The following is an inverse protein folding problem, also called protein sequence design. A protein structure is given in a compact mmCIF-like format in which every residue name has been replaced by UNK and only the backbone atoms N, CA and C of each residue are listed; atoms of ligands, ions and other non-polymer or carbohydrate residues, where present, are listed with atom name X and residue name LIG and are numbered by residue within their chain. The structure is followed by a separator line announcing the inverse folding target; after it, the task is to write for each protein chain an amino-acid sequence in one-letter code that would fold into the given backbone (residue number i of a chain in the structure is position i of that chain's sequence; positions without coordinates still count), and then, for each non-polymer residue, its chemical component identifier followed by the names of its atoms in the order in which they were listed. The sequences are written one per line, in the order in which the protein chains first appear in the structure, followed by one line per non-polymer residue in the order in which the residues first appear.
data_IF_295471135739
#
_entry.id   IF_295471135739
#
_cell.length_a   1.000
_cell.length_b   1.000
_cell.length_c   1.000
_cell.angle_alpha   90.00
_cell.angle_beta   90.00
_cell.angle_gamma   90.00
#
_symmetry.space_group_name_H-M   'P 1'
#
loop_
_entity.id
_entity.type
_entity.pdbx_description
1 polymer ?
#
# COMPACT_ATOMS: atom_id res chain seq x y z
N UNK A 1 6.06 -13.92 -42.29
CA UNK A 1 5.35 -13.20 -41.39
C UNK A 1 6.22 -12.11 -40.89
N UNK A 2 6.00 -10.82 -41.66
CA UNK A 2 7.17 -10.05 -41.70
C UNK A 2 6.02 -9.10 -40.01
N UNK A 3 7.34 -8.86 -39.03
CA UNK A 3 7.31 -8.40 -37.65
C UNK A 3 7.36 -7.11 -37.69
N UNK A 4 6.20 -6.14 -37.57
CA UNK A 4 5.94 -5.04 -37.60
C UNK A 4 6.41 -4.60 -36.19
N UNK A 5 7.59 -3.23 -36.16
CA UNK A 5 8.65 -3.39 -35.59
C UNK A 5 7.63 -1.96 -34.64
N UNK A 6 7.19 -2.07 -33.84
CA UNK A 6 6.22 -1.07 -33.22
C UNK A 6 7.23 0.38 -33.06
N UNK A 7 7.00 1.83 -33.61
CA UNK A 7 7.60 2.72 -33.12
C UNK A 7 7.51 3.46 -31.79
N UNK A 8 9.34 3.65 -31.66
CA UNK A 8 8.82 3.71 -29.85
C UNK A 8 8.35 5.03 -29.69
N UNK A 9 7.87 5.49 -28.51
CA UNK A 9 7.64 7.05 -28.03
C UNK A 9 8.82 8.27 -28.59
N UNK A 10 10.12 7.59 -28.73
CA UNK A 10 11.34 8.58 -28.68
C UNK A 10 11.53 8.99 -30.56
N UNK A 11 11.16 7.55 -31.27
CA UNK A 11 10.67 8.01 -33.17
C UNK A 11 9.85 8.70 -33.02
N UNK A 12 8.71 8.16 -32.78
CA UNK A 12 7.22 8.84 -32.84
C UNK A 12 7.51 10.36 -32.58
N UNK A 13 7.95 11.11 -31.59
CA UNK A 13 8.23 12.29 -31.31
C UNK A 13 9.34 12.71 -32.23
N UNK A 14 10.65 12.38 -32.52
CA UNK A 14 11.57 12.84 -33.44
C UNK A 14 10.87 12.74 -34.51
N UNK A 15 10.30 12.11 -35.34
CA UNK A 15 9.29 12.12 -36.63
C UNK A 15 8.36 13.69 -36.22
N UNK A 16 7.86 13.94 -35.28
CA UNK A 16 6.57 15.13 -35.77
C UNK A 16 7.74 16.18 -35.21
N UNK A 17 8.53 16.27 -34.58
CA UNK A 17 9.28 17.53 -34.65
C UNK A 17 10.49 17.88 -36.25
N UNK A 18 10.58 17.05 -36.83
CA UNK A 18 10.86 16.87 -38.21
C UNK A 18 9.91 17.36 -39.02
N UNK A 19 8.74 16.68 -38.84
CA UNK A 19 7.39 17.21 -39.63
C UNK A 19 7.05 18.83 -39.50
N UNK A 20 7.16 18.96 -38.55
CA UNK A 20 7.06 20.60 -38.29
C UNK A 20 8.07 21.52 -38.56
N UNK A 21 9.44 21.09 -38.64
CA UNK A 21 10.70 21.69 -39.15
C UNK A 21 10.36 22.33 -40.91
N UNK A 22 10.30 20.73 -41.32
CA UNK A 22 10.09 20.56 -42.99
C UNK A 22 8.99 21.55 -43.65
N UNK A 23 7.96 21.52 -42.62
CA UNK A 23 6.31 22.09 -42.76
C UNK A 23 6.52 23.52 -42.69
N UNK A 24 7.20 24.29 -41.64
CA UNK A 24 7.82 25.55 -41.99
C UNK A 24 9.08 25.92 -42.81
N UNK A 25 9.67 25.13 -42.99
CA UNK A 25 10.56 25.54 -44.29
C UNK A 25 9.73 25.58 -45.77
N UNK A 26 8.93 25.25 -46.15
CA UNK A 26 8.19 24.73 -46.75
C UNK A 26 7.11 25.86 -46.98
N UNK A 27 6.65 26.40 -46.09
CA UNK A 27 6.08 27.61 -45.85
C UNK A 27 7.01 28.87 -46.07
N UNK A 28 8.03 29.35 -45.69
CA UNK A 28 8.76 29.95 -45.79
C UNK A 28 9.10 30.25 -47.44
N UNK A 29 9.54 29.13 -48.02
CA UNK A 29 9.76 29.26 -49.43
C UNK A 29 8.35 29.69 -50.22
N UNK A 30 7.07 29.29 -50.04
CA UNK A 30 5.91 29.33 -50.57
C UNK A 30 5.85 30.97 -50.91
N UNK A 31 5.97 31.10 -49.69
CA UNK A 31 5.91 33.00 -48.96
C UNK A 31 6.95 33.91 -49.72
N UNK A 32 8.46 33.28 -49.53
CA UNK A 32 9.47 34.05 -50.37
C UNK A 32 9.08 34.21 -52.48
N UNK A 33 8.41 32.90 -52.82
CA UNK A 33 7.57 33.19 -54.04
C UNK A 33 6.72 33.63 -54.51
N UNK A 34 6.21 34.14 -53.65
CA UNK A 34 4.99 34.73 -53.47
C UNK A 34 4.49 35.96 -54.33
N UNK A 35 3.75 36.43 -55.25
CA UNK A 35 4.08 37.74 -56.47
C UNK A 35 2.48 37.95 -55.74
N UNK A 36 2.74 39.53 -56.00
CA UNK A 36 1.56 40.46 -55.77
C UNK A 36 0.23 39.97 -55.54
N UNK A 37 -0.26 39.56 -56.98
CA UNK A 37 -1.41 38.92 -57.17
C UNK A 37 -1.68 37.87 -56.36
N UNK A 38 -0.77 36.69 -56.37
CA UNK A 38 -1.06 35.62 -55.48
C UNK A 38 -0.45 35.84 -53.69
N UNK A 39 -0.12 36.41 -53.42
CA UNK A 39 0.26 36.63 -51.98
C UNK A 39 -0.58 36.54 -51.23
N UNK A 40 -2.18 36.58 -51.26
CA UNK A 40 -3.07 36.32 -50.20
C UNK A 40 -3.58 34.93 -50.30
N UNK A 41 -3.85 34.24 -51.46
CA UNK A 41 -3.94 32.83 -51.38
C UNK A 41 -2.60 31.91 -50.57
N UNK A 42 -1.46 32.50 -51.10
CA UNK A 42 -0.21 31.77 -50.16
C UNK A 42 -0.46 32.01 -48.64
N UNK A 43 -1.20 32.91 -48.46
CA UNK A 43 -0.50 33.13 -46.95
C UNK A 43 -2.05 32.46 -46.27
N UNK A 44 -3.25 32.33 -46.99
CA UNK A 44 -4.17 31.76 -46.66
C UNK A 44 -3.98 29.92 -46.53
N UNK A 45 -3.16 29.22 -47.57
CA UNK A 45 -2.76 28.25 -47.46
C UNK A 45 -1.76 27.95 -46.26
N UNK A 46 -1.04 29.01 -46.12
CA UNK A 46 0.02 28.77 -45.02
C UNK A 46 -0.67 29.02 -43.91
N UNK A 47 -1.98 29.58 -43.67
CA UNK A 47 -2.50 30.01 -41.89
C UNK A 47 -3.14 28.06 -42.25
N UNK A 48 -3.79 27.87 -43.09
CA UNK A 48 -4.47 26.57 -43.07
C UNK A 48 -3.45 24.81 -42.95
N UNK A 49 -2.01 25.22 -43.34
CA UNK A 49 -1.43 24.39 -42.87
C UNK A 49 -0.65 24.38 -41.43
N UNK A 50 -0.85 25.77 -41.19
CA UNK A 50 -0.40 25.78 -39.47
C UNK A 50 -1.93 25.67 -38.47
N UNK A 51 -2.69 25.81 -38.47
CA UNK A 51 -4.11 25.12 -38.11
C UNK A 51 -4.17 23.95 -38.40
N UNK A 52 -3.54 23.18 -39.33
CA UNK A 52 -3.30 21.59 -38.96
C UNK A 52 -2.61 21.21 -38.64
N UNK A 53 -1.03 21.75 -38.80
CA UNK A 53 -0.37 21.00 -37.63
C UNK A 53 -0.52 21.20 -36.20
N UNK A 54 -0.62 22.32 -35.79
CA UNK A 54 -1.41 22.58 -34.62
C UNK A 54 -2.21 21.82 -33.64
N UNK A 55 -3.22 21.26 -34.73
CA UNK A 55 -4.23 19.87 -33.99
C UNK A 55 -3.62 18.33 -34.14
N UNK A 56 -2.43 18.51 -35.14
CA UNK A 56 -1.97 17.48 -35.22
C UNK A 56 -0.68 17.01 -34.19
N UNK A 57 0.24 18.04 -33.81
CA UNK A 57 1.15 18.47 -32.53
C UNK A 57 -0.48 18.03 -31.48
N UNK A 58 -1.14 18.93 -30.58
CA UNK A 58 -1.96 18.90 -29.92
C UNK A 58 -2.19 16.87 -29.72
N UNK A 59 -3.03 16.39 -30.79
CA UNK A 59 -3.01 14.99 -30.95
C UNK A 59 -1.79 14.10 -30.44
N UNK A 60 -0.51 14.52 -30.99
CA UNK A 60 0.59 13.46 -30.87
C UNK A 60 0.87 13.57 -29.34
N UNK A 61 0.96 15.26 -29.03
CA UNK A 61 1.18 15.68 -27.50
C UNK A 61 -0.01 14.61 -26.32
N UNK A 62 -1.14 14.23 -26.70
CA UNK A 62 -2.41 13.92 -25.93
C UNK A 62 -2.00 12.17 -25.52
N UNK A 63 -1.56 11.84 -27.20
CA UNK A 63 -1.61 10.57 -27.11
C UNK A 63 -0.40 9.99 -26.71
N UNK A 64 0.97 11.15 -26.43
CA UNK A 64 2.43 10.47 -25.98
C UNK A 64 1.68 10.76 -24.32
N UNK A 65 1.37 11.23 -23.70
CA UNK A 65 0.81 11.54 -22.82
C UNK A 65 -0.15 10.38 -22.06
N UNK A 66 -1.13 10.01 -22.79
CA UNK A 66 -1.85 8.71 -22.22
C UNK A 66 -0.70 7.49 -22.47
N UNK A 67 0.57 7.31 -23.62
CA UNK A 67 0.88 6.19 -23.21
C UNK A 67 2.56 6.56 -22.06
N UNK A 68 2.86 7.43 -21.96
CA UNK A 68 3.24 8.10 -20.59
C UNK A 68 2.72 7.19 -19.12
N UNK A 69 1.36 8.00 -18.89
CA UNK A 69 0.53 7.56 -18.14
C UNK A 69 0.25 6.09 -17.92
N UNK A 70 0.17 5.19 -19.26
CA UNK A 70 0.10 3.98 -18.88
C UNK A 70 0.73 2.86 -18.63
N UNK A 71 2.39 3.50 -19.50
CA UNK A 71 3.38 3.02 -18.59
C UNK A 71 4.15 3.78 -17.30
N UNK A 72 3.22 4.13 -16.55
CA UNK A 72 3.63 4.78 -15.50
C UNK A 72 2.85 3.69 -14.90
N UNK A 73 1.77 3.71 -15.20
CA UNK A 73 0.77 3.11 -14.32
C UNK A 73 0.64 1.32 -14.44
N UNK A 74 1.68 1.15 -15.58
CA UNK A 74 2.29 -0.43 -16.02
C UNK A 74 3.11 -0.50 -15.07
N UNK A 75 4.30 0.89 -14.19
CA UNK A 75 5.40 0.33 -13.83
C UNK A 75 5.53 -0.04 -11.90
N UNK A 76 4.03 0.72 -11.85
CA UNK A 76 3.72 0.92 -10.24
C UNK A 76 3.46 -0.36 -9.92
N UNK A 77 4.13 -1.29 -9.43
CA UNK A 77 3.90 -2.56 -8.76
C UNK A 77 2.74 -2.73 -8.08
N UNK A 78 2.40 -3.75 -8.09
CA UNK A 78 0.64 -4.10 -7.31
C UNK A 78 1.84 -4.55 -6.20
N UNK A 79 1.62 -3.84 -5.85
CA UNK A 79 1.85 -4.18 -3.78
C UNK A 79 1.13 -4.58 -3.06
N UNK A 80 -0.48 -4.68 -3.72
CA UNK A 80 -1.49 -4.62 -3.07
C UNK A 80 -1.78 -6.77 -3.48
N UNK A 81 -1.34 -6.37 -4.92
CA UNK A 81 -1.85 -7.92 -5.25
C UNK A 81 -0.50 -8.89 -4.82
N UNK A 82 0.66 -8.52 -5.34
CA UNK A 82 1.81 -9.34 -4.55
C UNK A 82 1.50 -9.66 -3.04
N UNK A 83 1.65 -8.90 -2.03
CA UNK A 83 0.83 -8.74 -0.29
C UNK A 83 -0.03 -9.62 -0.76
N UNK A 84 -1.63 -9.59 -1.33
CA UNK A 84 -2.73 -10.51 -1.31
C UNK A 84 -2.35 -11.82 -1.90
N UNK A 85 -1.17 -12.19 -2.74
CA UNK A 85 -1.16 -13.71 -3.37
C UNK A 85 -0.22 -14.32 -1.87
N UNK A 86 1.12 -13.48 -1.81
CA UNK A 86 1.69 -14.38 -0.56
C UNK A 86 0.92 -14.51 0.99
N UNK A 87 0.05 -13.67 1.15
CA UNK A 87 -0.84 -14.28 2.13
C UNK A 87 -1.80 -14.95 1.85
N UNK A 88 -2.33 -15.10 0.90
CA UNK A 88 -3.31 -16.43 0.57
C UNK A 88 -1.93 -17.66 0.65
N UNK A 89 -1.17 -17.70 -0.11
CA UNK A 89 -0.60 -19.02 0.14
C UNK A 89 0.38 -19.49 1.58
N UNK A 90 0.60 -18.57 2.61
CA UNK A 90 0.69 -18.74 4.28
C UNK A 90 -0.39 -18.74 4.72
N UNK A 91 -1.48 -18.69 4.27
CA UNK A 91 -3.12 -18.98 5.05
C UNK A 91 -2.90 -20.36 4.28
N UNK A 92 -2.90 -20.75 3.15
CA UNK A 92 -3.30 -22.21 2.48
C UNK A 92 -2.32 -23.04 3.21
N UNK A 93 -0.77 -22.53 3.49
CA UNK A 93 -0.21 -23.90 3.84
C UNK A 93 -0.25 -23.63 5.42
N UNK A 94 -0.63 -23.24 6.37
CA UNK A 94 -0.74 -23.49 7.50
C UNK A 94 -2.41 -23.66 7.98
N UNK A 95 -3.00 -23.64 7.19
CA UNK A 95 -4.61 -24.08 7.23
C UNK A 95 -5.55 -22.94 7.67
N UNK A 96 -5.23 -21.82 7.45
CA UNK A 96 -5.72 -20.94 7.87
C UNK A 96 -7.01 -20.34 7.42
N UNK A 97 -7.84 -19.21 8.24
CA UNK A 97 -8.85 -18.95 7.39
C UNK A 97 -9.08 -17.44 7.92
N UNK A 98 -9.36 -16.41 7.13
CA UNK A 98 -8.86 -14.85 8.04
C UNK A 98 -10.38 -14.36 8.23
N UNK A 99 -10.58 -13.89 9.27
CA UNK A 99 -11.77 -13.70 10.33
C UNK A 99 -11.48 -11.86 9.92
N UNK A 100 -12.22 -11.55 9.14
CA UNK A 100 -12.05 -9.62 8.86
C UNK A 100 -12.75 -9.33 10.50
N UNK A 101 -11.79 -8.13 10.85
CA UNK A 101 -11.88 -7.20 11.57
C UNK A 101 -12.00 -6.22 11.60
N UNK A 102 -13.13 -5.35 12.45
CA UNK A 102 -13.41 -3.45 12.01
C UNK A 102 -12.33 -3.10 11.62
N UNK A 103 -12.31 -2.46 10.10
CA UNK A 103 -10.91 -1.36 10.30
C UNK A 103 -11.10 0.15 10.64
N UNK A 104 -10.97 0.26 12.07
CA UNK A 104 -10.56 0.81 12.75
C UNK A 104 -9.51 0.54 13.68
N UNK A 105 -9.36 2.10 14.76
CA UNK A 105 -7.78 1.92 15.21
C UNK A 105 -7.50 1.00 16.37
N UNK A 106 -8.57 0.09 16.56
CA UNK A 106 -8.50 -0.78 17.81
C UNK A 106 -8.51 -2.36 16.95
N UNK A 107 -8.08 -2.03 15.81
CA UNK A 107 -7.75 -3.84 14.85
C UNK A 107 -7.06 -4.44 15.71
N UNK A 108 -5.73 -4.33 15.72
CA UNK A 108 -4.81 -4.76 16.58
C UNK A 108 -5.30 -5.92 17.72
N UNK A 109 -5.74 -4.82 18.99
CA UNK A 109 -6.17 -5.50 19.85
C UNK A 109 -7.43 -6.23 19.66
N UNK A 110 -8.50 -5.74 18.80
CA UNK A 110 -9.44 -6.72 18.56
C UNK A 110 -9.14 -7.96 18.01
N UNK A 111 -8.48 -8.33 16.78
CA UNK A 111 -7.69 -9.46 16.64
C UNK A 111 -7.52 -10.30 16.93
N UNK A 112 -6.39 -9.41 17.97
CA UNK A 112 -5.47 -10.44 19.56
C UNK A 112 -6.99 -10.86 20.58
N UNK A 113 -7.76 -10.30 20.49
CA UNK A 113 -8.89 -10.96 22.04
C UNK A 113 -9.63 -11.89 21.33
N UNK A 114 -9.84 -11.58 19.76
CA UNK A 114 -10.50 -12.88 19.11
C UNK A 114 -9.79 -13.95 18.94
N UNK A 115 -8.34 -14.22 18.44
CA UNK A 115 -7.91 -15.02 18.91
C UNK A 115 -7.73 -15.86 20.24
N UNK A 116 -7.06 -14.69 21.29
CA UNK A 116 -7.18 -15.48 22.59
C UNK A 116 -8.43 -16.29 23.26
N UNK A 117 -9.71 -15.67 22.44
CA UNK A 117 -10.61 -16.41 23.16
C UNK A 117 -11.13 -17.38 22.21
N UNK A 118 -10.37 -18.05 20.83
CA UNK A 118 -10.09 -18.96 19.71
C UNK A 118 -9.45 -20.06 20.73
N UNK A 119 -8.52 -19.79 21.77
CA UNK A 119 -7.27 -20.56 22.47
C UNK A 119 -7.93 -20.89 23.82
N UNK A 120 -9.17 -20.24 23.88
CA UNK A 120 -9.20 -20.30 25.00
C UNK A 120 -8.67 -19.95 26.30
N UNK A 121 -8.07 -18.81 25.98
CA UNK A 121 -7.00 -18.04 26.90
C UNK A 121 -7.75 -16.76 28.00
N UNK A 122 -8.16 -16.26 28.76
CA UNK A 122 -9.09 -15.76 29.63
C UNK A 122 -8.31 -14.38 29.20
N UNK A 123 -9.21 -13.96 28.65
CA UNK A 123 -8.73 -11.79 28.58
C UNK A 123 -8.40 -11.75 30.27
N UNK A 124 -9.29 -11.77 31.01
CA UNK A 124 -8.36 -10.93 32.47
C UNK A 124 -9.69 -9.44 32.57
N UNK A 125 -10.65 -9.48 32.03
CA UNK A 125 -11.14 -8.62 32.06
C UNK A 125 -13.02 -9.05 32.67
N UNK A 126 -13.56 -7.72 32.95
CA UNK A 126 -15.00 -8.00 32.86
C UNK A 126 -16.00 -8.80 31.95
N UNK A 127 -17.03 -9.41 32.20
CA UNK A 127 -17.61 -9.94 31.53
C UNK A 127 -18.31 -9.20 30.43
N UNK A 128 -18.80 -7.67 30.76
CA UNK A 128 -19.41 -6.75 29.52
C UNK A 128 -18.44 -6.06 28.43
N UNK A 129 -17.23 -5.85 29.27
CA UNK A 129 -16.34 -5.02 28.39
C UNK A 129 -15.74 -5.56 27.11
N UNK A 130 -15.63 -4.89 25.66
CA UNK A 130 -15.69 -5.25 24.29
C UNK A 130 -13.79 -5.96 24.92
N UNK A 131 -13.74 -7.26 24.14
CA UNK A 131 -12.54 -7.51 24.74
C UNK A 131 -10.97 -7.17 24.35
N UNK A 132 -11.13 -6.39 22.93
CA UNK A 132 -10.08 -5.14 22.74
C UNK A 132 -9.69 -4.13 23.88
N UNK A 133 -10.72 -4.13 24.88
CA UNK A 133 -10.25 -3.02 25.88
C UNK A 133 -9.50 -3.47 26.62
N UNK A 134 -10.07 -5.10 27.30
CA UNK A 134 -8.73 -5.43 28.02
C UNK A 134 -7.73 -5.80 27.77
N UNK A 135 -7.53 -6.25 26.27
CA UNK A 135 -6.27 -6.34 25.81
C UNK A 135 -5.24 -5.38 25.71
N UNK A 136 -6.31 -4.21 25.50
CA UNK A 136 -5.54 -2.70 25.21
C UNK A 136 -4.79 -2.48 26.41
N UNK A 137 -5.59 -2.43 27.41
CA UNK A 137 -5.05 -2.19 29.19
C UNK A 137 -4.09 -3.35 29.64
N UNK A 138 -3.92 -4.36 29.24
CA UNK A 138 -3.25 -5.59 29.80
C UNK A 138 -1.74 -5.04 29.11
N UNK A 139 -1.83 -4.69 27.69
CA UNK A 139 -0.79 -4.42 27.17
C UNK A 139 0.28 -2.78 27.41
N UNK A 140 -0.86 -2.10 27.54
CA UNK A 140 -0.23 -0.56 28.18
C UNK A 140 0.15 -0.50 29.83
N UNK A 141 -0.96 -1.53 30.45
CA UNK A 141 -0.19 -1.69 31.81
C UNK A 141 1.04 -2.20 31.88
N UNK A 142 1.16 -3.45 30.92
CA UNK A 142 2.52 -4.34 30.72
C UNK A 142 4.12 -3.24 30.65
N UNK A 143 3.37 -2.44 29.37
CA UNK A 143 4.53 -1.93 28.73
C UNK A 143 4.69 -0.44 30.04
N UNK A 144 3.68 0.35 30.82
CA UNK A 144 4.37 0.60 32.10
C UNK A 144 4.98 0.05 33.13
N UNK A 145 4.31 -1.02 33.82
CA UNK A 145 5.20 -1.68 33.93
C UNK A 145 6.89 -2.22 34.07
N UNK A 146 6.94 -2.20 32.64
CA UNK A 146 8.29 -2.73 31.95
C UNK A 146 9.49 -1.73 30.93
N UNK A 147 8.74 0.17 31.98
CA UNK A 147 9.22 1.06 30.80
C UNK A 147 10.61 1.26 30.87
N UNK A 148 11.68 0.63 31.44
CA UNK A 148 12.66 0.20 30.88
C UNK A 148 12.93 -0.01 29.72
N UNK A 149 12.19 -1.10 29.49
CA UNK A 149 12.72 -1.67 27.88
C UNK A 149 11.69 -1.43 26.90
N UNK A 150 11.27 -0.47 27.29
CA UNK A 150 10.72 0.07 26.22
C UNK A 150 11.16 1.92 25.61
N UNK A 151 11.06 2.48 26.45
CA UNK A 151 11.44 3.53 27.31
C UNK A 151 12.60 4.65 25.69
N UNK A 152 13.46 3.30 25.24
CA UNK A 152 14.38 3.37 24.32
C UNK A 152 13.62 3.44 22.99
N UNK A 153 12.89 3.37 22.89
CA UNK A 153 11.44 3.12 21.45
C UNK A 153 10.41 4.01 21.05
N UNK A 154 10.36 4.46 22.75
CA UNK A 154 9.13 5.89 22.07
C UNK A 154 9.74 7.17 21.70
N UNK A 155 8.76 7.87 21.59
CA UNK A 155 8.98 9.28 20.90
C UNK A 155 8.82 10.29 22.14
N UNK A 156 7.71 9.57 22.80
CA UNK A 156 6.93 10.60 24.05
C UNK A 156 7.39 9.94 25.52
N UNK A 157 7.40 10.64 26.27
CA UNK A 157 7.08 9.92 27.71
C UNK A 157 6.53 8.86 27.61
N UNK A 158 6.64 7.74 28.62
CA UNK A 158 5.99 6.76 29.04
C UNK A 158 5.22 6.62 29.25
N UNK A 159 4.73 7.69 30.22
CA UNK A 159 3.32 8.05 31.30
C UNK A 159 2.37 8.35 29.62
N UNK A 160 2.95 9.35 29.09
CA UNK A 160 1.94 9.87 28.24
C UNK A 160 1.69 8.68 27.33
N UNK A 161 2.44 8.54 26.37
CA UNK A 161 2.40 7.02 25.54
C UNK A 161 1.40 5.84 26.30
N UNK A 162 1.50 5.48 27.73
CA UNK A 162 0.57 4.13 27.98
C UNK A 162 -0.46 4.63 28.40
N UNK A 163 -1.01 6.03 29.05
CA UNK A 163 -2.17 6.63 29.09
C UNK A 163 -3.57 6.95 27.37
N UNK A 164 -2.33 7.92 26.46
CA UNK A 164 -2.59 7.26 24.75
C UNK A 164 -3.18 5.85 24.29
N UNK A 165 -2.29 4.61 24.76
CA UNK A 165 -2.38 3.67 23.82
C UNK A 165 -3.45 3.32 24.81
N UNK A 166 -3.50 3.66 26.38
CA UNK A 166 -4.87 2.55 27.10
C UNK A 166 -6.00 3.24 26.72
N UNK A 167 -6.44 4.68 26.40
CA UNK A 167 -7.65 5.06 26.95
C UNK A 167 -8.04 5.52 25.62
N UNK A 168 -7.69 5.41 24.18
CA UNK A 168 -8.00 6.09 23.39
C UNK A 168 -7.71 4.74 22.19
N UNK A 169 -8.29 5.29 20.78
CA UNK A 169 -7.88 4.33 19.13
C UNK A 169 -6.92 4.35 18.74
N UNK A 170 -5.82 5.13 19.84
CA UNK A 170 -4.65 4.72 19.20
C UNK A 170 -4.33 3.54 18.16
N UNK A 171 -3.66 3.63 17.17
CA UNK A 171 -2.96 2.58 16.18
C UNK A 171 -1.80 1.77 16.89
N UNK A 172 -1.98 0.30 17.25
CA UNK A 172 -0.93 -0.52 18.19
C UNK A 172 0.18 -1.42 17.15
N UNK A 173 1.14 -1.40 17.33
CA UNK A 173 1.97 -2.16 16.45
C UNK A 173 3.18 -2.97 17.08
N UNK A 174 4.24 -2.97 17.05
CA UNK A 174 5.57 -4.24 17.51
C UNK A 174 5.59 -4.00 18.80
N UNK A 175 5.25 -2.47 19.55
CA UNK A 175 6.00 -2.60 20.93
C UNK A 175 4.27 -3.31 21.92
N UNK A 176 3.35 -2.72 21.21
CA UNK A 176 2.13 -3.16 21.66
C UNK A 176 2.06 -4.99 21.75
N UNK A 177 2.48 -5.58 20.22
CA UNK A 177 2.71 -7.08 19.68
C UNK A 177 3.27 -7.85 21.10
N UNK A 178 4.50 -7.30 21.16
CA UNK A 178 5.74 -7.95 22.65
C UNK A 178 4.73 -7.71 23.80
N UNK A 179 4.66 -6.59 24.11
CA UNK A 179 3.79 -6.80 25.31
C UNK A 179 2.88 -7.56 25.74
N UNK A 180 1.93 -7.66 24.80
CA UNK A 180 0.18 -9.18 24.49
C UNK A 180 1.00 -10.54 24.70
N UNK A 181 2.43 -10.63 23.89
CA UNK A 181 3.16 -11.73 23.85
C UNK A 181 3.20 -12.05 25.42
N UNK A 182 3.87 -11.28 26.13
CA UNK A 182 4.96 -11.19 27.41
C UNK A 182 3.69 -11.42 28.35
N UNK A 183 2.18 -10.68 28.49
CA UNK A 183 1.10 -10.62 29.25
C UNK A 183 0.22 -12.21 29.28
N UNK A 184 -0.36 -12.49 27.77
CA UNK A 184 -0.68 -13.79 27.80
C UNK A 184 0.01 -15.23 27.73
N UNK A 185 1.58 -14.93 27.22
CA UNK A 185 2.60 -15.87 27.49
C UNK A 185 1.83 -16.73 25.92
N UNK A 186 1.99 -15.60 25.05
CA UNK A 186 1.56 -16.30 23.44
C UNK A 186 2.89 -16.03 22.56
N UNK A 187 2.83 -17.16 21.84
CA UNK A 187 3.60 -17.12 20.24
C UNK A 187 2.49 -16.37 19.22
N UNK A 188 3.02 -15.16 18.86
CA UNK A 188 1.94 -14.37 17.71
C UNK A 188 2.75 -14.19 16.48
N UNK A 189 2.11 -15.21 15.68
CA UNK A 189 2.67 -14.94 14.32
C UNK A 189 2.33 -14.21 13.56
N UNK A 190 2.41 -12.90 12.87
CA UNK A 190 1.94 -11.89 11.89
C UNK A 190 2.52 -12.13 10.39
N UNK A 191 1.48 -12.44 9.32
CA UNK A 191 1.69 -12.57 8.65
C UNK A 191 1.94 -11.43 7.80
N UNK A 192 2.62 -11.01 7.08
CA UNK A 192 2.73 -9.59 6.02
C UNK A 192 3.19 -9.64 4.78
N UNK A 193 3.20 -8.72 4.12
CA UNK A 193 3.90 -8.72 2.71
C UNK A 193 5.37 -9.19 2.55
N UNK A 194 5.34 -10.81 2.20
CA UNK A 194 6.61 -11.48 1.76
C UNK A 194 7.82 -11.91 3.32
N UNK A 195 6.42 -11.85 4.49
CA UNK A 195 7.11 -12.01 5.56
C UNK A 195 5.95 -12.36 6.49
N UNK A 196 6.47 -14.01 7.32
CA UNK A 196 6.07 -14.03 8.52
C UNK A 196 7.05 -13.92 9.80
N UNK A 197 6.15 -12.35 10.43
CA UNK A 197 6.75 -12.55 11.73
C UNK A 197 6.27 -13.08 12.95
N UNK A 198 7.49 -13.38 13.68
CA UNK A 198 7.35 -14.37 14.89
C UNK A 198 7.73 -13.56 16.25
N UNK A 199 6.68 -13.36 17.10
CA UNK A 199 7.03 -12.41 18.20
C UNK A 199 7.04 -13.92 19.41
N UNK A 200 7.57 -13.72 20.28
CA UNK A 200 7.58 -14.36 21.61
C UNK A 200 7.92 -13.50 22.79
N UNK A 201 7.65 -14.64 23.69
CA UNK A 201 7.52 -13.89 25.31
C UNK A 201 8.63 -14.33 26.11
N UNK A 202 9.55 -13.30 26.40
CA UNK A 202 10.77 -13.06 26.82
C UNK A 202 11.12 -14.42 27.43
N UNK A 203 10.32 -14.93 28.66
CA UNK A 203 10.55 -15.69 29.65
C UNK A 203 9.93 -16.98 29.20
N UNK A 204 9.55 -17.30 27.81
CA UNK A 204 9.04 -18.67 27.74
C UNK A 204 10.22 -19.56 27.08
N UNK A 205 10.28 -20.42 27.66
CA UNK A 205 11.06 -21.50 27.05
C UNK A 205 9.99 -21.84 26.04
N UNK A 206 10.46 -22.62 24.56
CA UNK A 206 9.95 -22.46 23.59
C UNK A 206 8.04 -23.16 24.04
N UNK A 207 7.43 -22.29 23.12
CA UNK A 207 6.00 -22.59 23.63
C UNK A 207 6.18 -24.00 22.77
N UNK A 208 5.86 -25.57 23.56
CA UNK A 208 5.79 -26.51 23.33
C UNK A 208 4.15 -26.58 23.28
N UNK A 209 3.76 -27.24 21.92
CA UNK A 209 2.36 -27.41 21.37
C UNK A 209 1.80 -25.37 20.66
N UNK A 210 0.68 -25.96 19.75
CA UNK A 210 -0.20 -24.82 18.87
C UNK A 210 -0.69 -23.84 19.70
N UNK A 211 -1.03 -24.75 20.82
CA UNK A 211 -1.88 -24.19 22.25
C UNK A 211 -1.86 -22.63 22.91
N UNK A 212 -0.74 -22.22 22.48
CA UNK A 212 -0.74 -20.88 22.81
C UNK A 212 0.14 -19.92 21.18
N UNK A 213 -0.26 -20.70 20.39
CA UNK A 213 -0.07 -19.70 19.18
C UNK A 213 -1.35 -19.23 18.17
N UNK A 214 -0.78 -17.82 18.71
CA UNK A 214 -2.25 -16.98 17.87
C UNK A 214 -1.48 -16.37 16.30
N UNK A 215 -2.52 -16.30 15.54
CA UNK A 215 -2.24 -15.92 13.91
C UNK A 215 -2.91 -14.62 13.59
N UNK A 216 -2.15 -13.71 12.75
CA UNK A 216 -2.80 -12.28 12.66
C UNK A 216 -2.12 -12.01 11.28
N UNK A 217 -3.07 -11.07 10.55
CA UNK A 217 -2.90 -10.72 8.98
C UNK A 217 -2.79 -9.42 9.32
N UNK A 218 -1.65 -8.65 8.76
CA UNK A 218 -1.26 -7.60 8.70
C UNK A 218 -1.14 -7.12 7.45
N UNK A 219 -1.97 -5.91 7.18
CA UNK A 219 -2.13 -5.30 5.50
C UNK A 219 -1.70 -4.19 5.63
N UNK A 220 -0.49 -3.92 4.76
CA UNK A 220 0.01 -2.60 4.64
C UNK A 220 -0.50 -1.14 3.44
N UNK A 221 -1.44 -2.11 2.64
CA UNK A 221 -1.70 -1.56 1.33
C UNK A 221 -3.35 -2.29 0.92
N UNK A 222 -3.75 -2.99 1.87
CA UNK A 222 -5.14 -3.71 1.41
C UNK A 222 -6.33 -3.02 1.91
N UNK A 223 -6.15 -1.97 2.38
CA UNK A 223 -7.40 -1.30 3.44
C UNK A 223 -7.46 0.28 2.39
N UNK A 224 -8.26 0.45 2.10
CA UNK A 224 -8.57 1.85 1.86
C UNK A 224 -8.13 3.28 2.86
N UNK A 225 -7.87 2.73 4.53
CA UNK A 225 -7.79 3.56 5.27
C UNK A 225 -6.23 3.63 6.23
N UNK A 226 -5.45 2.42 5.20
CA UNK A 226 -4.32 2.27 5.69
C UNK A 226 -3.46 0.90 6.00
N UNK A 227 -3.20 0.67 7.45
CA UNK A 227 -2.66 -0.20 7.86
C UNK A 227 -3.67 -1.04 7.85
N UNK A 228 -3.83 -2.23 8.64
CA UNK A 228 -5.18 -3.49 8.72
C UNK A 228 -4.78 -4.12 9.68
N UNK A 229 -4.97 -5.08 10.84
CA UNK A 229 -4.90 -6.53 11.33
C UNK A 229 -6.09 -6.99 11.54
N UNK A 230 -5.91 -8.22 10.85
CA UNK A 230 -6.98 -8.87 10.52
C UNK A 230 -6.62 -10.17 11.73
N UNK A 231 -7.38 -11.25 12.50
CA UNK A 231 -7.65 -12.29 12.71
C UNK A 231 -7.14 -13.68 11.99
N UNK A 232 -6.28 -14.85 12.23
CA UNK A 232 -6.15 -15.71 11.48
C UNK A 232 -6.64 -16.66 12.06
N UNK A 233 -7.77 -17.78 11.82
CA UNK A 233 -8.28 -18.62 12.60
C UNK A 233 -7.79 -20.28 11.57
N UNK A 234 -7.87 -21.09 12.65
CA UNK A 234 -7.87 -22.49 12.10
C UNK A 234 -8.78 -22.73 10.72
N UNK A 235 -8.37 -23.44 9.60
CA UNK A 235 -9.93 -24.12 8.72
C UNK A 235 -10.11 -24.82 9.86
N UNK A 236 -11.77 -25.36 10.02
CA UNK A 236 -12.41 -26.11 10.32
C UNK A 236 -12.89 -27.01 9.48
#
# INVERSE_FOLDING_TARGET
MDGGTSETLEQMQARHRKEAKDLQGRMTNKKKNATKKTRKGVNDECAEMERKERLARRAAEQEAAAIAAEQEAANMTDHRGAEKKYMEDEFKKHGLVEQEIRPDGHCLFSAVADQLQQRSIPLGGEDREPGYKTVRRKAAGYIGEHGDEYAGFLEEDLESYVRKMRDTAEWGGQIELLAVANVYGVEIHVVQDRQTEVIRPAEAAAVEGDDKRIWLAYYRHGYGLGEHYNSLRKKA
#
